data_IF_692319612754
#
_entry.id   IF_692319612754
#
_cell.length_a   1.000
_cell.length_b   1.000
_cell.length_c   1.000
_cell.angle_alpha   90.00
_cell.angle_beta   90.00
_cell.angle_gamma   90.00
#
_symmetry.space_group_name_H-M   'P 1'
#
loop_
_entity.id
_entity.type
_entity.pdbx_description
1 polymer ?
#
# COMPACT_ATOMS: atom_id res chain seq x y z
N UNK A 1 -20.14 17.61 4.73
CA UNK A 1 -20.70 17.22 3.14
C UNK A 1 -20.50 18.59 1.83
N UNK A 2 -20.77 19.30 2.57
CA UNK A 2 -20.25 20.48 1.24
C UNK A 2 -19.25 20.79 0.87
N UNK A 3 -18.22 21.08 1.45
CA UNK A 3 -16.67 21.11 1.87
C UNK A 3 -16.14 20.11 0.35
N UNK A 4 -15.97 19.22 0.63
CA UNK A 4 -15.73 17.69 0.08
C UNK A 4 -16.35 17.92 -1.50
N UNK A 5 -17.15 18.27 -1.58
CA UNK A 5 -18.13 18.20 -3.09
C UNK A 5 -17.78 19.52 -3.99
N UNK A 6 -17.42 20.86 -3.15
CA UNK A 6 -16.74 21.87 -3.58
C UNK A 6 -15.31 21.58 -3.98
N UNK A 7 -14.73 21.05 -3.07
CA UNK A 7 -13.00 20.39 -3.38
C UNK A 7 -13.26 19.52 -4.87
N UNK A 8 -13.80 18.54 -4.88
CA UNK A 8 -14.26 17.83 -6.24
C UNK A 8 -14.65 18.71 -7.46
N UNK A 9 -15.13 19.56 -7.49
CA UNK A 9 -15.85 20.44 -8.34
C UNK A 9 -14.54 21.49 -8.38
N UNK A 10 -13.40 21.44 -8.03
CA UNK A 10 -12.15 22.63 -8.25
C UNK A 10 -11.46 21.64 -8.50
N UNK A 11 -11.05 20.14 -8.25
CA UNK A 11 -10.38 19.29 -8.73
C UNK A 11 -10.68 19.13 -10.10
N UNK A 12 -11.79 18.81 -10.35
CA UNK A 12 -12.26 19.33 -12.12
C UNK A 12 -11.96 19.64 -12.65
N UNK A 13 -12.00 21.58 -12.29
CA UNK A 13 -11.49 22.08 -12.95
C UNK A 13 -10.00 22.44 -13.69
N UNK A 14 -8.97 21.58 -13.16
CA UNK A 14 -8.06 21.25 -13.50
C UNK A 14 -7.61 20.68 -14.72
N UNK A 15 -7.48 21.35 -15.67
CA UNK A 15 -7.12 21.17 -17.19
C UNK A 15 -5.66 19.66 -16.98
N UNK A 16 -4.81 19.88 -16.04
CA UNK A 16 -3.38 19.01 -16.52
C UNK A 16 -4.06 18.00 -15.37
N UNK A 17 -3.88 16.77 -16.35
CA UNK A 17 -4.77 15.09 -15.48
C UNK A 17 -3.99 14.53 -14.36
N UNK A 18 -2.51 14.92 -14.57
CA UNK A 18 -1.66 14.39 -13.29
C UNK A 18 -2.46 15.49 -12.19
N UNK A 19 -1.87 16.77 -12.36
CA UNK A 19 -2.48 17.52 -10.73
C UNK A 19 -3.81 17.60 -10.94
N UNK A 20 -4.81 17.08 -11.59
CA UNK A 20 -6.11 16.54 -11.43
C UNK A 20 -6.43 15.03 -10.29
N UNK A 21 -5.26 14.21 -10.89
CA UNK A 21 -4.92 12.84 -9.84
C UNK A 21 -4.65 13.12 -8.40
N UNK A 22 -3.61 14.17 -8.53
CA UNK A 22 -2.81 14.40 -7.58
C UNK A 22 -4.20 15.04 -6.61
N UNK A 23 -5.15 15.76 -7.07
CA UNK A 23 -5.74 16.59 -6.00
C UNK A 23 -7.08 15.42 -5.84
N UNK A 24 -7.21 14.88 -6.56
CA UNK A 24 -8.72 13.87 -6.13
C UNK A 24 -8.31 12.98 -5.27
N UNK A 25 -6.46 12.16 -5.48
CA UNK A 25 -5.75 11.77 -4.17
C UNK A 25 -6.13 12.33 -2.72
N UNK A 26 -5.47 13.58 -2.29
CA UNK A 26 -5.53 14.28 -1.48
C UNK A 26 -7.05 13.84 -0.85
N UNK A 27 -8.21 14.69 -1.76
CA UNK A 27 -9.44 14.45 -1.32
C UNK A 27 -10.27 13.28 -1.01
N UNK A 28 -9.54 12.27 -1.64
CA UNK A 28 -9.78 10.54 -0.96
C UNK A 28 -9.56 10.34 0.36
N UNK A 29 -7.93 10.80 0.49
CA UNK A 29 -7.21 10.91 1.66
C UNK A 29 -7.71 11.52 2.65
N UNK A 30 -8.51 12.61 2.78
CA UNK A 30 -9.39 13.85 3.80
C UNK A 30 -10.76 12.82 3.96
N UNK A 31 -11.38 11.90 2.77
CA UNK A 31 -12.57 11.50 2.70
C UNK A 31 -12.32 10.39 3.92
N UNK A 32 -10.66 9.92 3.92
CA UNK A 32 -10.32 8.43 4.99
C UNK A 32 -10.40 9.16 5.72
N UNK A 33 -9.74 10.11 6.42
CA UNK A 33 -9.71 10.66 7.69
C UNK A 33 -11.05 10.59 8.44
N UNK A 34 -11.85 11.27 7.98
CA UNK A 34 -13.27 11.87 8.59
C UNK A 34 -13.92 10.40 8.25
N UNK A 35 -13.66 9.23 8.15
CA UNK A 35 -14.21 7.59 8.31
C UNK A 35 -15.60 7.92 7.33
N UNK A 36 -15.33 8.68 6.05
CA UNK A 36 -16.08 8.87 4.44
C UNK A 36 -15.47 7.75 3.68
N UNK A 37 -15.33 6.13 3.97
CA UNK A 37 -14.68 5.27 2.94
C UNK A 37 -14.95 5.01 2.33
N UNK A 38 -16.92 5.01 2.00
CA UNK A 38 -17.32 4.59 0.74
C UNK A 38 -16.97 5.92 -0.50
N UNK A 39 -16.64 7.07 -0.05
CA UNK A 39 -16.61 8.06 -0.82
C UNK A 39 -14.84 7.96 -1.11
N UNK A 40 -14.50 8.02 -0.42
CA UNK A 40 -12.80 7.52 -0.46
C UNK A 40 -12.27 6.76 -1.36
N UNK A 41 -12.83 5.67 -1.32
CA UNK A 41 -12.70 4.78 -2.38
C UNK A 41 -13.33 4.72 -4.06
N UNK A 42 -14.72 5.23 -3.91
CA UNK A 42 -15.33 5.59 -4.85
C UNK A 42 -14.38 6.89 -5.59
N UNK A 43 -13.51 7.76 -5.17
CA UNK A 43 -12.67 8.96 -5.80
C UNK A 43 -11.85 8.09 -6.19
N UNK A 44 -11.61 7.39 -5.43
CA UNK A 44 -9.61 6.45 -5.51
C UNK A 44 -10.05 5.34 -6.64
N UNK A 45 -10.75 5.06 -7.34
CA UNK A 45 -11.24 4.16 -8.28
C UNK A 45 -11.69 5.13 -9.20
N UNK A 46 -12.55 6.08 -9.22
CA UNK A 46 -13.19 7.27 -10.60
C UNK A 46 -11.17 7.49 -10.82
N UNK A 47 -10.42 7.89 -10.08
CA UNK A 47 -8.93 8.66 -10.45
C UNK A 47 -8.13 6.90 -11.89
N UNK A 48 -8.20 5.90 -11.22
CA UNK A 48 -7.77 4.71 -11.55
C UNK A 48 -8.47 4.76 -12.82
N UNK A 49 -9.80 4.84 -13.07
CA UNK A 49 -10.82 4.58 -14.60
C UNK A 49 -10.81 5.74 -15.28
N UNK A 50 -10.21 6.95 -15.01
CA UNK A 50 -9.78 7.76 -15.60
C UNK A 50 -8.69 7.84 -16.50
N UNK A 51 -7.93 6.98 -16.17
CA UNK A 51 -6.46 6.88 -16.90
C UNK A 51 -6.58 5.34 -17.76
N UNK A 52 -8.10 5.11 -17.77
CA UNK A 52 -8.06 3.24 -18.18
C UNK A 52 -8.52 3.63 -19.76
N UNK A 53 -8.30 4.49 -20.44
CA UNK A 53 -9.05 5.12 -21.68
C UNK A 53 -7.62 5.52 -23.06
N UNK A 54 -6.51 5.78 -22.36
CA UNK A 54 -5.74 6.14 -23.25
C UNK A 54 -4.20 6.21 -22.39
N UNK A 55 -3.18 5.03 -22.38
CA UNK A 55 -2.06 5.28 -22.90
C UNK A 55 -1.02 4.11 -22.30
N UNK A 56 -0.32 3.54 -23.22
CA UNK A 56 0.84 2.54 -22.80
C UNK A 56 1.61 3.31 -22.23
N UNK A 57 2.37 4.37 -21.98
CA UNK A 57 3.26 5.67 -21.30
C UNK A 57 2.89 6.76 -20.71
N UNK A 58 1.71 6.55 -19.97
CA UNK A 58 1.47 7.42 -18.40
C UNK A 58 1.91 6.82 -17.42
N UNK A 59 2.99 7.20 -16.97
CA UNK A 59 3.57 6.81 -15.74
C UNK A 59 2.64 6.97 -14.14
N UNK A 60 1.63 7.89 -14.65
CA UNK A 60 0.55 8.39 -13.66
C UNK A 60 -0.73 8.14 -13.94
N UNK A 61 -1.29 6.88 -14.44
CA UNK A 61 -2.35 6.48 -13.90
C UNK A 61 -2.38 5.97 -12.54
N UNK A 62 -3.66 6.71 -11.60
CA UNK A 62 -3.23 6.79 -9.83
C UNK A 62 -1.67 5.80 -9.85
N UNK A 63 -0.75 6.82 -9.84
CA UNK A 63 0.99 6.06 -9.80
C UNK A 63 0.41 5.14 -8.06
N UNK A 64 1.44 4.34 -8.57
CA UNK A 64 1.94 3.26 -7.29
C UNK A 64 1.91 4.23 -5.98
N UNK A 65 2.14 4.69 -6.03
CA UNK A 65 2.52 6.09 -4.66
C UNK A 65 1.25 7.22 -4.21
N UNK A 66 0.62 7.32 -5.28
CA UNK A 66 -1.40 7.68 -4.43
C UNK A 66 -1.67 6.37 -3.86
N UNK A 67 -1.94 6.04 -4.83
CA UNK A 67 -2.74 4.45 -4.36
C UNK A 67 -2.64 3.98 -3.45
N UNK A 68 -0.67 3.38 -2.61
CA UNK A 68 -0.69 2.85 -1.76
C UNK A 68 -0.86 4.29 -0.37
N UNK A 69 -0.79 5.55 -0.69
CA UNK A 69 -0.95 6.29 0.56
C UNK A 69 -2.27 6.12 0.90
N UNK A 70 -3.70 6.36 -0.08
CA UNK A 70 -4.73 5.96 0.18
C UNK A 70 -5.15 4.62 0.91
N UNK A 71 -4.02 3.42 0.36
CA UNK A 71 -4.77 2.40 0.85
C UNK A 71 -4.27 2.46 2.34
N UNK A 72 -3.09 2.66 2.66
CA UNK A 72 -2.20 3.02 3.82
C UNK A 72 -3.11 3.65 4.61
N UNK A 73 -3.70 4.81 4.28
CA UNK A 73 -4.87 5.55 5.23
C UNK A 73 -5.96 4.96 5.54
N UNK A 74 -6.87 4.02 4.69
CA UNK A 74 -7.77 2.91 5.10
C UNK A 74 -6.95 2.03 5.91
N UNK A 75 -6.08 1.32 5.78
CA UNK A 75 -5.57 0.20 6.52
C UNK A 75 -5.83 1.03 7.90
N UNK A 76 -4.42 1.94 8.71
CA UNK A 76 -4.61 2.86 9.25
C UNK A 76 -6.01 3.22 10.50
N UNK A 77 -6.97 3.75 9.32
CA UNK A 77 -8.38 3.81 10.13
C UNK A 77 -9.34 2.71 10.67
N UNK A 78 -8.46 1.67 9.56
CA UNK A 78 -9.12 0.22 10.23
C UNK A 78 -10.41 -0.37 9.23
N UNK A 79 -10.05 0.13 8.15
CA UNK A 79 -10.67 -0.48 6.99
C UNK A 79 -9.98 -1.28 6.02
N UNK A 80 -9.47 -2.59 6.57
CA UNK A 80 -8.29 -2.99 5.70
C UNK A 80 -8.81 -4.45 4.58
N UNK A 81 -9.73 -4.42 4.71
CA UNK A 81 -10.47 -5.04 3.24
C UNK A 81 -10.74 -3.97 2.33
N UNK A 82 -11.06 -2.77 2.49
CA UNK A 82 -11.45 -1.89 1.54
C UNK A 82 -10.12 -1.53 0.89
N UNK A 83 -8.94 -1.43 1.81
CA UNK A 83 -7.48 -0.85 1.60
C UNK A 83 -6.98 -2.18 0.85
N UNK A 84 -6.91 -3.21 0.82
CA UNK A 84 -6.99 -4.39 0.21
C UNK A 84 -7.09 -4.45 -1.21
N UNK A 85 -8.79 -4.33 -1.31
CA UNK A 85 -9.22 -4.55 -2.56
C UNK A 85 -8.88 -2.77 -3.45
N UNK A 86 -8.67 -2.01 -2.86
CA UNK A 86 -7.76 -0.81 -3.49
C UNK A 86 -6.60 -1.12 -3.91
N UNK A 87 -5.73 -1.83 -3.05
CA UNK A 87 -3.98 -2.22 -3.28
C UNK A 87 -4.38 -3.34 -4.40
N UNK A 88 -5.38 -4.05 -4.34
CA UNK A 88 -5.28 -5.00 -5.42
C UNK A 88 -5.59 -4.40 -7.27
N UNK A 89 -6.62 -3.05 -7.05
CA UNK A 89 -7.47 -2.48 -8.45
C UNK A 89 -5.70 -1.57 -8.91
N UNK A 90 -5.18 -1.33 -8.27
CA UNK A 90 -3.58 -0.28 -8.87
C UNK A 90 -3.18 -1.39 -10.04
N UNK A 91 -2.72 0.04 -10.67
CA UNK A 91 -2.11 -0.39 -11.80
C UNK A 91 -0.52 -0.64 -11.63
N UNK A 92 -0.36 -1.63 -12.07
CA UNK A 92 1.63 -1.89 -12.16
C UNK A 92 2.25 -2.63 -11.01
N UNK A 93 2.84 -3.90 -10.85
CA UNK A 93 3.12 -4.60 -10.01
C UNK A 93 3.99 -4.02 -8.86
N UNK A 94 4.76 -3.02 -9.00
CA UNK A 94 5.07 -2.22 -8.34
C UNK A 94 4.40 -1.01 -7.32
N UNK A 95 3.32 -0.85 -7.78
CA UNK A 95 2.33 0.25 -7.47
C UNK A 95 1.72 -1.22 -6.07
N UNK A 96 1.20 -1.99 -6.61
CA UNK A 96 0.47 -2.92 -6.00
C UNK A 96 1.58 -3.54 -4.97
N UNK A 97 2.61 -3.95 -5.29
CA UNK A 97 3.68 -4.04 -3.65
C UNK A 97 4.03 -3.18 -2.84
N UNK A 98 4.04 -1.47 -3.47
CA UNK A 98 4.23 -0.13 -2.15
C UNK A 98 2.72 -0.34 -1.43
N UNK A 99 1.84 -0.43 -2.27
CA UNK A 99 0.34 -0.79 -1.40
C UNK A 99 0.04 -1.60 -0.57
N UNK A 100 0.44 -2.84 -0.88
CA UNK A 100 0.55 -3.85 0.06
C UNK A 100 1.63 -3.66 1.24
N UNK A 101 2.53 -3.43 1.05
CA UNK A 101 3.08 -3.23 1.91
C UNK A 101 3.20 -2.04 2.69
N UNK A 102 2.55 -0.79 2.41
CA UNK A 102 2.27 0.26 3.45
C UNK A 102 0.68 0.02 4.31
N UNK A 103 -0.41 -0.97 3.43
CA UNK A 103 -1.02 -1.70 4.28
C UNK A 103 -0.20 -2.56 5.62
N UNK A 104 0.69 -3.42 5.23
CA UNK A 104 1.02 -4.18 6.38
C UNK A 104 2.03 -3.37 7.65
N UNK A 105 2.24 -2.19 7.54
CA UNK A 105 2.82 -1.39 8.22
C UNK A 105 1.70 -1.60 9.89
N UNK A 106 0.42 -1.48 9.05
CA UNK A 106 -0.92 -0.65 9.92
C UNK A 106 -1.48 -2.25 10.47
N UNK A 107 -0.80 -3.43 9.92
CA UNK A 107 -1.59 -4.70 10.23
C UNK A 107 -1.59 -5.43 11.67
N UNK A 108 -2.17 -6.16 12.23
CA UNK A 108 -2.35 -6.94 12.92
C UNK A 108 -1.43 -8.09 12.63
N UNK A 109 -1.10 -9.25 13.49
CA UNK A 109 -0.91 -10.46 13.16
C UNK A 109 -2.00 -11.25 12.06
N UNK A 110 -3.39 -11.50 12.58
CA UNK A 110 -4.48 -11.93 11.96
C UNK A 110 -4.69 -11.33 10.25
N UNK A 111 -4.51 -10.27 10.24
CA UNK A 111 -4.35 -9.36 8.97
C UNK A 111 -2.90 -9.71 8.34
N UNK A 112 -1.95 -9.62 8.73
CA UNK A 112 -0.15 -10.13 8.07
C UNK A 112 -0.69 -11.21 7.92
N UNK A 113 -1.20 -12.23 8.13
CA UNK A 113 -1.49 -13.48 7.49
C UNK A 113 -2.32 -13.59 6.94
N UNK A 114 -3.20 -13.03 6.41
CA UNK A 114 -3.88 -12.53 5.33
C UNK A 114 -3.30 -12.31 3.99
N UNK A 115 -2.66 -10.62 4.19
CA UNK A 115 -1.63 -10.83 3.43
C UNK A 115 -0.40 -11.36 2.98
N UNK A 116 0.19 -12.07 3.31
CA UNK A 116 1.16 -13.45 2.72
C UNK A 116 0.86 -14.12 1.88
N UNK A 117 -0.10 -15.22 1.30
CA UNK A 117 -0.34 -15.64 0.75
C UNK A 117 -0.28 -14.19 -0.91
N UNK A 118 -0.97 -13.43 -0.87
CA UNK A 118 -1.14 -12.16 -1.79
C UNK A 118 -0.05 -11.90 -2.50
N UNK A 119 0.85 -11.77 -1.31
CA UNK A 119 2.12 -10.99 -1.32
C UNK A 119 3.31 -12.06 -1.88
N UNK A 120 3.08 -13.77 -1.88
CA UNK A 120 3.60 -14.64 -2.72
C UNK A 120 3.07 -14.69 -3.77
N UNK A 121 1.64 -14.86 -4.12
CA UNK A 121 1.62 -15.32 -5.50
C UNK A 121 1.61 -14.04 -6.68
N UNK A 122 1.82 -12.93 -6.20
CA UNK A 122 2.29 -11.57 -6.69
C UNK A 122 3.36 -11.24 -7.55
N UNK A 123 4.85 -12.63 -6.68
CA UNK A 123 5.97 -12.19 -6.63
C UNK A 123 6.43 -10.72 -6.14
N UNK A 124 5.64 -9.91 -5.02
CA UNK A 124 5.72 -8.73 -4.52
C UNK A 124 6.91 -9.01 -3.67
N UNK A 125 8.31 -8.54 -3.57
CA UNK A 125 9.11 -8.73 -2.94
C UNK A 125 9.33 -8.12 -1.78
N UNK A 126 8.73 -6.57 -2.12
CA UNK A 126 8.62 -5.71 -1.05
C UNK A 126 8.03 -5.36 0.17
N UNK A 127 6.69 -6.09 -0.42
CA UNK A 127 5.17 -6.34 0.60
C UNK A 127 5.91 -7.11 1.18
N UNK A 128 6.11 -8.62 1.09
CA UNK A 128 6.79 -9.79 1.75
C UNK A 128 8.28 -9.57 2.88
N UNK A 129 8.82 -8.11 2.40
CA UNK A 129 10.08 -8.17 3.28
C UNK A 129 9.18 -7.36 4.24
N UNK A 130 8.64 -6.23 4.36
CA UNK A 130 8.02 -5.41 5.09
C UNK A 130 6.68 -6.19 6.03
N UNK A 131 6.05 -7.21 5.47
CA UNK A 131 5.91 -8.21 6.31
C UNK A 131 6.33 -8.98 6.70
N UNK A 132 7.61 -9.47 6.76
CA UNK A 132 8.66 -10.04 7.60
C UNK A 132 9.14 -9.40 8.59
N UNK A 133 9.66 -7.76 8.51
CA UNK A 133 9.34 -7.38 9.33
C UNK A 133 8.97 -6.99 10.40
N UNK A 134 7.58 -6.42 10.16
CA UNK A 134 5.75 -6.57 11.11
C UNK A 134 5.93 -8.09 11.90
N UNK A 135 6.39 -9.32 11.03
CA UNK A 135 6.65 -10.20 12.37
C UNK A 135 7.57 -10.16 13.14
N UNK A 136 8.43 -9.46 12.98
CA UNK A 136 9.70 -9.37 13.70
C UNK A 136 9.62 -8.07 15.18
N UNK A 137 9.05 -7.23 14.65
CA UNK A 137 8.43 -6.23 15.68
C UNK A 137 6.83 -6.89 16.40
N UNK A 138 6.40 -8.25 16.23
CA UNK A 138 5.35 -8.90 16.87
C UNK A 138 6.44 -9.86 17.69
N UNK A 139 7.56 -10.14 17.48
CA UNK A 139 8.52 -11.43 18.35
C UNK A 139 7.73 -12.64 17.40
N UNK A 140 7.14 -13.22 16.15
CA UNK A 140 7.24 -13.89 15.71
C UNK A 140 8.57 -14.06 14.91
N UNK A 141 9.29 -14.53 15.29
CA UNK A 141 10.54 -14.50 14.60
C UNK A 141 10.56 -16.54 13.58
N UNK A 142 9.95 -17.07 13.94
CA UNK A 142 9.36 -18.11 13.03
C UNK A 142 8.68 -17.38 11.58
N UNK A 143 7.85 -16.88 11.83
CA UNK A 143 7.15 -16.77 10.79
C UNK A 143 8.20 -15.72 9.33
N UNK A 144 8.50 -14.96 10.23
CA UNK A 144 9.47 -14.03 9.78
C UNK A 144 10.72 -14.50 8.75
N UNK A 145 11.32 -15.44 9.44
CA UNK A 145 12.35 -16.61 9.17
C UNK A 145 11.82 -17.36 7.41
N UNK A 146 10.49 -17.66 7.96
CA UNK A 146 9.95 -19.06 6.48
C UNK A 146 9.91 -17.58 5.79
N UNK A 147 9.20 -16.55 5.69
CA UNK A 147 9.13 -15.28 4.74
C UNK A 147 10.72 -14.91 3.97
N UNK A 148 11.18 -14.81 4.94
CA UNK A 148 13.24 -14.36 4.94
C UNK A 148 13.81 -15.37 3.48
N UNK A 149 13.33 -16.87 4.17
CA UNK A 149 13.92 -17.98 3.16
C UNK A 149 13.22 -17.83 1.76
N UNK A 150 12.35 -17.66 1.61
CA UNK A 150 11.05 -17.22 0.52
C UNK A 150 11.79 -16.09 -0.39
N UNK A 151 12.19 -15.08 -0.22
CA UNK A 151 12.71 -13.79 -0.49
C UNK A 151 14.18 -14.70 -0.92
N UNK A 152 14.89 -14.92 -0.39
CA UNK A 152 16.40 -15.53 -0.94
C UNK A 152 16.75 -16.77 -1.75
N UNK A 153 15.46 -17.19 -2.27
CA UNK A 153 15.34 -17.77 -3.67
C UNK A 153 14.69 -16.59 -4.99
N UNK A 154 14.57 -16.01 -4.52
CA UNK A 154 14.00 -14.85 -5.20
C UNK A 154 14.61 -14.06 -6.10
N UNK A 155 14.95 -13.88 -7.45
CA UNK A 155 16.34 -12.83 -7.81
C UNK A 155 15.71 -11.67 -7.68
N UNK A 156 17.05 -10.61 -6.83
CA UNK A 156 16.51 -9.29 -7.07
C UNK A 156 15.98 -9.07 -5.72
N UNK A 157 15.80 -9.81 -4.60
CA UNK A 157 15.83 -9.22 -3.07
C UNK A 157 16.66 -9.19 -2.60
N UNK A 158 17.95 -8.97 -2.86
CA UNK A 158 19.40 -8.34 -2.02
C UNK A 158 18.74 -7.29 -1.36
N UNK A 159 18.48 -6.06 -1.45
CA UNK A 159 18.01 -4.65 -0.94
C UNK A 159 17.03 -4.86 0.19
N UNK A 160 16.30 -5.78 -0.20
CA UNK A 160 15.09 -6.30 1.23
C UNK A 160 15.11 -7.43 1.79
N UNK A 161 16.65 -8.20 1.85
CA UNK A 161 17.13 -8.79 2.16
C UNK A 161 18.07 -8.20 3.74
N UNK A 162 18.91 -7.25 2.62
CA UNK A 162 19.80 -5.99 3.93
C UNK A 162 18.80 -5.26 4.56
N UNK A 163 17.41 -5.19 4.25
CA UNK A 163 16.80 -4.57 4.93
C UNK A 163 16.57 -5.23 6.23
N UNK A 164 16.03 -6.30 6.14
CA UNK A 164 15.30 -7.49 6.85
C UNK A 164 16.28 -8.00 8.01
N UNK A 165 17.80 -8.28 7.82
CA UNK A 165 19.17 -8.12 8.32
C UNK A 165 19.74 -7.11 9.14
N UNK A 166 19.47 -5.94 9.02
CA UNK A 166 19.36 -4.93 9.83
C UNK A 166 18.34 -4.53 11.01
N UNK A 167 17.02 -5.22 10.66
CA UNK A 167 16.06 -5.44 11.74
C UNK A 167 16.25 -6.39 12.72
N UNK A 168 16.70 -7.63 12.00
CA UNK A 168 16.86 -8.75 13.15
C UNK A 168 18.28 -7.97 13.82
N UNK A 169 19.52 -7.72 13.67
CA UNK A 169 20.48 -6.97 14.10
C UNK A 169 20.22 -6.13 14.93
N UNK A 170 19.03 -5.51 15.06
CA UNK A 170 18.58 -4.33 16.30
C UNK A 170 17.19 -5.36 16.97
N UNK A 171 16.87 -6.09 16.57
CA UNK A 171 15.45 -6.49 17.58
C UNK A 171 16.59 -7.74 18.13
N UNK A 172 17.44 -8.30 17.87
CA UNK A 172 18.67 -9.11 19.24
C UNK A 172 19.01 -8.07 19.78
N UNK A 173 19.46 -6.77 19.99
CA UNK A 173 19.93 -6.44 20.61
C UNK A 173 19.26 -5.33 21.51
N UNK A 174 17.48 -5.41 21.03
CA UNK A 174 16.83 -5.27 22.67
C UNK A 174 16.40 -6.35 23.37
N UNK A 175 16.43 -7.95 23.11
CA UNK A 175 16.59 -9.07 23.95
C UNK A 175 17.36 -9.48 24.70
N UNK A 176 19.13 -8.63 24.28
CA UNK A 176 19.70 -8.51 25.59
C UNK A 176 20.36 -7.49 26.33
N UNK A 177 19.23 -7.01 26.84
CA UNK A 177 19.19 -6.15 27.99
C UNK A 177 18.20 -6.17 29.12
#
# INVERSE_FOLDING_TARGET
MGEFDSAKQLAETISDRDRRAEAFAEIAKEYATVGEFDLALQLAESITRQDYYRDLLSPFALSGVEGSAIASRLAETGEFDNALELARSLRGNEGKAVALAAIALYANLDRLDKLVPLAISTNQKIALATIAGQYLEKDKFDLAIELTAILETAKGSEAAIVKLARQYAGAFHFCKQ
#
